data_IF_913199662500
#
_entry.id   IF_913199662500
#
_cell.length_a   1.000
_cell.length_b   1.000
_cell.length_c   1.000
_cell.angle_alpha   90.00
_cell.angle_beta   90.00
_cell.angle_gamma   90.00
#
_symmetry.space_group_name_H-M   'P 1'
#
loop_
_entity.id
_entity.type
_entity.pdbx_description
1 polymer ?
#
# COMPACT_ATOMS: atom_id res chain seq x y z
N UNK A 1 10.42 -15.23 -33.95
CA UNK A 1 11.05 -15.07 -32.63
C UNK A 1 9.82 -14.16 -32.26
N UNK A 2 9.32 -14.40 -30.40
CA UNK A 2 8.50 -13.58 -30.23
C UNK A 2 9.36 -12.64 -29.23
N UNK A 3 8.96 -11.79 -28.96
CA UNK A 3 9.09 -10.46 -28.40
C UNK A 3 8.14 -9.85 -27.18
N UNK A 4 8.29 -10.48 -26.18
CA UNK A 4 7.32 -9.48 -25.01
C UNK A 4 7.60 -8.01 -24.37
N UNK A 5 6.47 -7.53 -24.31
CA UNK A 5 6.74 -6.00 -23.62
C UNK A 5 5.96 -5.58 -22.33
N UNK A 6 6.60 -5.93 -21.31
CA UNK A 6 5.95 -5.41 -20.13
C UNK A 6 5.92 -4.69 -19.72
N UNK A 7 4.66 -3.28 -19.62
CA UNK A 7 4.90 -2.06 -19.27
C UNK A 7 3.91 -1.74 -18.43
N UNK A 8 4.81 -1.03 -17.14
CA UNK A 8 4.11 -0.54 -16.17
C UNK A 8 4.41 1.08 -16.08
N UNK A 9 3.27 1.40 -16.24
CA UNK A 9 3.17 3.15 -16.07
C UNK A 9 1.49 4.21 -16.70
N UNK A 10 1.51 4.72 -15.85
CA UNK A 10 0.33 6.39 -16.09
C UNK A 10 0.67 6.77 -17.76
N UNK A 11 1.15 6.76 -18.53
CA UNK A 11 1.28 7.59 -19.56
C UNK A 11 1.57 6.87 -21.00
N UNK A 12 0.71 6.72 -22.35
CA UNK A 12 0.41 5.75 -23.22
C UNK A 12 2.34 5.73 -23.63
N UNK A 13 2.84 4.34 -23.62
CA UNK A 13 3.54 4.36 -24.76
C UNK A 13 3.63 3.51 -25.82
N UNK A 14 4.35 4.50 -26.60
CA UNK A 14 4.45 4.39 -28.07
C UNK A 14 5.65 3.44 -28.67
N UNK A 15 5.47 2.05 -28.98
CA UNK A 15 6.21 1.11 -29.78
C UNK A 15 6.99 1.10 -30.94
N UNK A 16 7.71 1.08 -31.69
CA UNK A 16 8.11 1.22 -33.17
C UNK A 16 7.69 0.52 -33.35
N UNK A 17 7.14 0.31 -34.41
CA UNK A 17 6.99 -0.65 -35.96
C UNK A 17 8.34 -1.88 -35.68
N UNK A 18 7.89 -2.92 -35.59
CA UNK A 18 8.78 -4.22 -35.49
C UNK A 18 7.91 -5.14 -36.35
N UNK A 19 8.73 -5.97 -37.15
CA UNK A 19 8.65 -7.21 -37.71
C UNK A 19 8.26 -8.51 -36.81
N UNK A 20 8.82 -9.04 -35.63
CA UNK A 20 8.50 -9.47 -34.97
C UNK A 20 7.25 -9.53 -34.46
N UNK A 21 6.25 -10.89 -33.80
CA UNK A 21 5.21 -10.80 -33.33
C UNK A 21 5.57 -10.41 -32.00
N UNK A 22 4.91 -9.65 -31.31
CA UNK A 22 4.88 -8.82 -30.14
C UNK A 22 3.93 -9.14 -28.98
N UNK A 23 4.07 -9.72 -28.15
CA UNK A 23 2.96 -9.74 -27.14
C UNK A 23 3.05 -8.37 -25.82
N UNK A 24 1.92 -8.14 -25.23
CA UNK A 24 2.45 -6.49 -24.82
C UNK A 24 1.15 -6.91 -23.28
N UNK A 25 1.78 -6.64 -22.19
CA UNK A 25 0.98 -6.50 -20.93
C UNK A 25 1.21 -5.52 -20.58
N UNK A 26 0.23 -5.16 -20.05
CA UNK A 26 0.38 -3.77 -19.16
C UNK A 26 -0.04 -3.47 -17.45
N UNK A 27 0.35 -3.03 -16.93
CA UNK A 27 0.35 -2.92 -15.40
C UNK A 27 -0.26 -1.02 -15.58
N UNK A 28 -1.36 -0.83 -14.64
CA UNK A 28 -1.40 0.22 -14.59
C UNK A 28 -2.58 0.89 -15.77
N UNK A 29 -2.57 2.38 -15.63
CA UNK A 29 -3.95 3.18 -16.34
C UNK A 29 -3.27 3.56 -18.28
N UNK A 30 -1.89 3.60 -17.77
CA UNK A 30 -1.21 3.81 -19.46
C UNK A 30 -1.10 2.88 -20.69
N UNK A 31 -1.37 2.58 -21.70
CA UNK A 31 -1.71 2.02 -22.75
C UNK A 31 -0.47 2.13 -23.85
N UNK A 32 0.05 0.53 -24.06
CA UNK A 32 1.07 0.48 -25.11
C UNK A 32 0.42 0.30 -26.23
N UNK A 33 0.81 1.30 -27.51
CA UNK A 33 0.37 1.58 -28.68
C UNK A 33 1.53 1.34 -29.59
N UNK A 34 0.89 0.42 -31.00
CA UNK A 34 2.09 0.20 -31.50
C UNK A 34 1.08 -0.66 -32.83
N UNK A 35 1.46 -1.00 -33.65
CA UNK A 35 0.94 -2.06 -34.68
C UNK A 35 1.01 -3.93 -34.04
N UNK A 36 0.56 -4.15 -34.96
CA UNK A 36 0.72 -5.77 -34.56
C UNK A 36 1.08 -5.96 -33.08
N UNK A 37 0.11 -5.69 -32.35
CA UNK A 37 0.61 -6.13 -30.71
C UNK A 37 -0.32 -7.16 -30.30
N UNK A 38 -0.01 -8.25 -29.45
CA UNK A 38 -0.73 -9.39 -29.22
C UNK A 38 -1.10 -9.07 -27.38
N UNK A 39 -2.40 -8.18 -27.14
CA UNK A 39 -2.20 -8.14 -25.50
C UNK A 39 -2.94 -9.01 -25.26
N UNK A 40 -1.66 -9.16 -23.95
CA UNK A 40 -1.94 -10.88 -22.78
C UNK A 40 -2.74 -10.19 -21.68
N UNK A 41 -2.97 -9.15 -21.23
CA UNK A 41 -3.75 -8.81 -20.59
C UNK A 41 -4.93 -9.37 -20.28
N UNK A 42 -5.58 -10.25 -19.66
CA UNK A 42 -6.21 -11.28 -18.78
C UNK A 42 -7.00 -10.84 -17.49
N UNK A 43 -8.16 -9.52 -17.76
CA UNK A 43 -8.61 -9.30 -15.83
C UNK A 43 -9.59 -10.11 -15.47
N UNK A 44 -10.51 -11.09 -15.96
CA UNK A 44 -10.82 -12.30 -15.54
C UNK A 44 -10.17 -13.56 -15.21
N UNK A 45 -9.14 -13.51 -15.88
CA UNK A 45 -7.74 -14.61 -15.41
C UNK A 45 -6.72 -14.05 -13.76
N UNK A 46 -6.81 -12.74 -14.42
CA UNK A 46 -6.07 -12.62 -12.89
C UNK A 46 -6.84 -12.05 -11.63
N UNK A 47 -7.96 -11.71 -11.96
CA UNK A 47 -9.11 -12.32 -10.87
C UNK A 47 -9.04 -13.60 -10.37
N UNK A 48 -8.88 -14.49 -10.90
CA UNK A 48 -9.16 -15.43 -10.47
C UNK A 48 -7.69 -16.68 -10.22
N UNK A 49 -6.70 -15.66 -10.58
CA UNK A 49 -5.45 -16.37 -9.72
C UNK A 49 -5.21 -15.60 -8.51
N UNK A 50 -5.52 -14.42 -8.33
CA UNK A 50 -5.71 -13.31 -7.43
C UNK A 50 -6.33 -14.18 -5.90
N UNK A 51 -7.22 -14.81 -6.22
CA UNK A 51 -8.53 -15.71 -5.60
C UNK A 51 -7.66 -16.63 -5.04
N UNK A 52 -7.04 -17.33 -6.11
CA UNK A 52 -6.52 -18.79 -5.81
C UNK A 52 -5.04 -19.05 -4.56
N UNK A 53 -4.50 -17.63 -5.35
CA UNK A 53 -3.19 -17.40 -4.08
C UNK A 53 -3.60 -16.66 -2.85
N UNK A 54 -4.91 -16.26 -3.14
CA UNK A 54 -4.94 -15.63 -1.18
C UNK A 54 -4.83 -16.04 -0.30
N UNK A 55 -5.29 -16.68 0.31
CA UNK A 55 -5.18 -18.06 1.09
C UNK A 55 -3.22 -18.20 1.74
N UNK A 56 -2.80 -18.69 0.69
CA UNK A 56 -1.71 -19.29 0.35
C UNK A 56 -0.42 -18.16 0.45
N UNK A 57 -0.63 -17.09 0.13
CA UNK A 57 -0.49 -15.39 0.37
C UNK A 57 0.05 -15.06 2.15
N UNK A 58 -1.43 -15.60 2.51
CA UNK A 58 -1.95 -14.91 3.63
C UNK A 58 -1.21 -15.93 4.86
N UNK A 59 -1.50 -17.04 4.65
CA UNK A 59 -0.25 -17.97 5.41
C UNK A 59 1.01 -17.77 5.58
N UNK A 60 1.47 -17.50 4.07
CA UNK A 60 3.08 -16.95 3.57
C UNK A 60 3.36 -15.92 5.01
N UNK A 61 2.45 -15.03 4.26
CA UNK A 61 2.64 -13.96 5.86
C UNK A 61 2.74 -14.24 6.95
N UNK A 62 1.81 -14.50 7.45
CA UNK A 62 1.70 -15.34 8.81
C UNK A 62 2.91 -15.96 9.10
N UNK A 63 3.58 -16.88 8.39
CA UNK A 63 4.83 -17.99 8.83
C UNK A 63 5.52 -16.80 9.64
N UNK A 64 5.68 -15.67 8.64
CA UNK A 64 7.03 -14.65 9.54
C UNK A 64 6.60 -14.35 10.68
N UNK A 65 5.68 -14.57 11.84
CA UNK A 65 5.61 -14.72 12.75
C UNK A 65 6.30 -15.05 13.37
N UNK A 66 6.74 -16.90 13.00
CA UNK A 66 7.60 -17.46 13.75
C UNK A 66 8.54 -17.15 13.76
N UNK A 67 9.39 -16.13 12.95
CA UNK A 67 10.63 -15.52 13.52
C UNK A 67 10.60 -14.72 14.83
N UNK A 68 9.69 -13.78 15.02
CA UNK A 68 9.43 -13.22 16.19
C UNK A 68 9.23 -13.70 17.79
N UNK A 69 8.66 -14.98 17.27
CA UNK A 69 8.56 -15.90 18.50
C UNK A 69 9.68 -16.83 18.89
N UNK A 70 10.04 -17.40 18.02
CA UNK A 70 11.87 -17.91 18.19
C UNK A 70 12.67 -16.96 18.95
N UNK A 71 12.56 -15.36 18.17
CA UNK A 71 13.33 -14.67 18.89
C UNK A 71 12.82 -13.72 20.05
N UNK A 72 11.85 -14.92 20.80
CA UNK A 72 11.32 -13.97 22.27
C UNK A 72 10.74 -13.01 21.96
N UNK A 73 10.24 -12.47 20.79
CA UNK A 73 9.49 -11.06 20.56
C UNK A 73 8.47 -10.42 20.79
N UNK A 74 7.71 -11.46 22.07
CA UNK A 74 6.68 -11.57 22.80
C UNK A 74 6.37 -10.38 24.03
N UNK A 75 5.64 -9.58 23.94
CA UNK A 75 5.21 -8.29 25.05
C UNK A 75 3.62 -9.17 25.21
N UNK A 76 3.22 -9.18 26.84
CA UNK A 76 1.77 -9.45 27.19
C UNK A 76 1.48 -10.73 26.26
N UNK A 77 2.02 -11.50 26.25
CA UNK A 77 1.59 -13.00 25.56
C UNK A 77 1.20 -12.67 23.75
N UNK A 78 1.33 -11.59 23.31
CA UNK A 78 1.25 -10.67 22.28
C UNK A 78 2.92 -10.86 21.34
N UNK A 79 2.80 -11.51 20.05
CA UNK A 79 3.77 -11.58 19.60
C UNK A 79 3.87 -10.09 18.62
N UNK A 80 4.92 -9.53 18.69
CA UNK A 80 5.41 -8.02 17.82
C UNK A 80 5.19 -7.71 16.73
N UNK A 81 5.29 -8.99 16.08
CA UNK A 81 4.77 -9.03 14.39
C UNK A 81 3.91 -8.43 13.93
N UNK A 82 2.64 -8.67 15.11
CA UNK A 82 1.18 -8.04 14.75
C UNK A 82 0.92 -6.17 15.36
N UNK A 83 2.15 -6.24 15.42
CA UNK A 83 2.62 -4.24 15.79
C UNK A 83 3.39 -3.76 14.74
N UNK A 84 3.95 -4.77 13.67
CA UNK A 84 5.13 -4.18 13.05
C UNK A 84 4.49 -3.78 11.65
N UNK A 85 5.14 -3.10 10.78
CA UNK A 85 4.45 -2.38 9.52
C UNK A 85 4.30 -3.64 8.32
N UNK A 86 5.25 -4.80 8.46
CA UNK A 86 4.85 -5.64 7.55
C UNK A 86 3.63 -6.19 8.17
N UNK A 87 3.10 -6.43 9.10
CA UNK A 87 1.80 -6.68 9.71
C UNK A 87 0.83 -6.36 9.16
N UNK A 88 1.09 -5.01 9.46
CA UNK A 88 -0.41 -3.85 9.34
C UNK A 88 -0.63 -2.85 8.34
N UNK A 89 0.53 -3.01 7.37
CA UNK A 89 0.81 -1.76 7.01
C UNK A 89 1.31 -2.52 5.39
N UNK A 90 1.30 -3.60 4.95
CA UNK A 90 2.17 -4.17 3.89
C UNK A 90 1.56 -4.27 2.65
N UNK A 91 0.25 -3.87 2.56
CA UNK A 91 -0.31 -3.61 0.99
C UNK A 91 0.39 -2.08 1.01
N UNK A 92 0.74 -1.02 1.99
CA UNK A 92 1.17 0.00 1.60
C UNK A 92 2.66 0.32 1.11
N UNK A 93 3.55 -0.31 1.69
CA UNK A 93 4.48 -1.08 1.90
C UNK A 93 5.45 -1.51 0.86
N UNK A 94 4.85 -2.73 0.56
CA UNK A 94 4.98 -3.84 -0.13
C UNK A 94 4.00 -4.32 -1.25
N UNK A 95 5.06 -4.35 -2.85
CA UNK A 95 4.03 -4.33 -4.19
C UNK A 95 3.96 -5.96 -4.35
N UNK A 96 3.83 -6.54 -3.44
CA UNK A 96 4.40 -8.13 -3.58
C UNK A 96 3.17 -8.65 -4.01
N UNK A 97 2.06 -8.92 -3.84
CA UNK A 97 1.27 -9.42 -4.30
C UNK A 97 0.77 -9.26 -5.55
N UNK A 98 0.48 -7.81 -5.73
CA UNK A 98 0.03 -7.66 -7.31
C UNK A 98 1.16 -8.07 -8.09
N UNK A 99 2.38 -7.70 -7.93
CA UNK A 99 3.35 -8.42 -8.47
C UNK A 99 3.44 -9.89 -8.53
N UNK A 100 2.95 -10.58 -7.80
CA UNK A 100 3.22 -12.15 -7.80
C UNK A 100 1.84 -12.61 -8.64
N UNK A 101 0.95 -11.75 -8.71
CA UNK A 101 -0.80 -11.67 -9.65
C UNK A 101 -0.08 -11.72 -10.65
N UNK A 102 0.69 -10.46 -11.22
CA UNK A 102 0.57 -10.16 -12.56
C UNK A 102 1.74 -11.05 -13.33
N UNK A 103 2.86 -11.98 -12.32
CA UNK A 103 3.64 -12.73 -12.95
C UNK A 103 3.38 -14.14 -12.95
N UNK A 104 2.32 -14.06 -12.38
CA UNK A 104 1.54 -15.54 -12.74
C UNK A 104 0.58 -15.64 -13.67
N UNK A 105 -0.15 -14.26 -14.12
CA UNK A 105 -0.75 -14.21 -15.50
C UNK A 105 -0.10 -14.25 -16.82
N UNK A 106 1.54 -13.49 -16.48
CA UNK A 106 1.64 -13.85 -17.40
C UNK A 106 2.95 -15.05 -18.06
N UNK A 107 2.93 -15.44 -16.60
CA UNK A 107 3.51 -17.40 -17.04
C UNK A 107 2.00 -17.93 -17.36
N UNK A 108 0.85 -18.06 -17.11
CA UNK A 108 -0.32 -18.88 -17.92
C UNK A 108 -0.57 -18.33 -18.95
N UNK A 109 -0.58 -16.48 -19.24
CA UNK A 109 -0.42 -16.86 -21.19
C UNK A 109 0.36 -17.30 -22.13
N UNK A 110 1.51 -17.18 -21.68
CA UNK A 110 3.02 -16.92 -21.96
C UNK A 110 3.50 -18.76 -22.07
N UNK A 111 3.14 -19.83 -21.60
CA UNK A 111 3.04 -21.21 -21.34
C UNK A 111 4.04 -21.78 -22.40
N UNK A 112 2.92 -21.88 -23.61
CA UNK A 112 3.50 -21.89 -24.71
C UNK A 112 4.16 -21.40 -25.88
N UNK A 113 4.60 -20.35 -25.69
CA UNK A 113 5.26 -18.89 -26.31
C UNK A 113 6.87 -19.85 -26.10
N UNK A 114 7.52 -19.38 -27.32
CA UNK A 114 8.95 -19.85 -27.44
C UNK A 114 9.30 -18.01 -27.46
N UNK A 115 10.06 -17.98 -26.48
CA UNK A 115 10.44 -16.23 -26.10
C UNK A 115 11.98 -15.92 -26.41
N UNK A 116 12.04 -14.98 -27.15
CA UNK A 116 13.59 -14.30 -27.21
C UNK A 116 14.08 -13.69 -26.58
N UNK A 117 13.16 -12.81 -26.60
CA UNK A 117 13.24 -11.10 -25.86
C UNK A 117 12.14 -10.54 -24.76
N UNK A 118 12.77 -10.20 -23.64
CA UNK A 118 11.43 -9.61 -22.82
C UNK A 118 12.27 -7.73 -22.96
N UNK A 119 11.12 -6.94 -22.72
CA UNK A 119 11.30 -5.50 -22.78
C UNK A 119 11.03 -5.37 -21.61
N UNK A 120 11.13 -5.08 -20.57
CA UNK A 120 10.67 -4.51 -19.20
C UNK A 120 11.16 -3.00 -19.08
N UNK A 121 9.84 -2.25 -18.60
CA UNK A 121 9.90 -1.33 -18.90
C UNK A 121 8.43 -0.12 -17.67
N UNK A 122 9.14 0.74 -17.02
CA UNK A 122 8.54 0.74 -15.76
C UNK A 122 8.54 -0.08 -14.35
N UNK A 123 9.37 -0.81 -15.09
CA UNK A 123 9.37 -2.06 -13.49
C UNK A 123 10.26 -1.98 -12.88
N UNK A 124 10.28 -2.52 -11.59
CA UNK A 124 11.06 -2.90 -10.59
C UNK A 124 12.29 -4.02 -10.40
N UNK A 125 13.11 -3.69 -9.48
CA UNK A 125 13.90 -4.65 -9.53
C UNK A 125 13.74 -6.26 -9.48
N UNK A 126 12.92 -6.22 -8.20
CA UNK A 126 12.14 -7.48 -8.48
C UNK A 126 11.43 -8.24 -8.97
N UNK A 127 10.39 -7.37 -9.49
CA UNK A 127 9.34 -8.35 -10.84
C UNK A 127 10.63 -8.35 -12.04
N UNK A 128 11.28 -7.69 -12.19
CA UNK A 128 12.94 -7.99 -13.66
C UNK A 128 13.42 -9.07 -13.01
N UNK A 129 13.77 -9.29 -11.88
CA UNK A 129 14.78 -10.59 -11.33
C UNK A 129 13.48 -12.07 -11.43
N UNK A 130 12.45 -11.93 -11.32
CA UNK A 130 11.44 -12.75 -10.95
C UNK A 130 11.07 -13.24 -12.70
N UNK A 131 10.82 -12.30 -13.58
CA UNK A 131 10.25 -12.64 -14.94
C UNK A 131 12.12 -13.27 -15.48
N UNK A 132 13.06 -12.97 -15.00
CA UNK A 132 14.35 -13.16 -15.34
C UNK A 132 14.50 -14.94 -15.03
N UNK A 133 13.91 -15.54 -13.53
CA UNK A 133 14.06 -16.21 -13.05
C UNK A 133 13.23 -17.48 -13.99
N UNK A 134 11.94 -16.86 -14.43
CA UNK A 134 10.65 -18.44 -15.13
C UNK A 134 11.67 -17.75 -16.49
N UNK A 135 12.11 -17.35 -16.92
CA UNK A 135 12.56 -17.68 -18.54
C UNK A 135 13.95 -17.03 -18.37
N UNK A 136 14.60 -18.14 -18.17
CA UNK A 136 16.04 -17.65 -17.95
C UNK A 136 16.99 -17.69 -19.25
N UNK A 137 16.47 -18.30 -20.30
CA UNK A 137 17.41 -18.53 -21.86
C UNK A 137 17.12 -17.06 -22.77
N UNK A 138 15.77 -16.64 -21.71
CA UNK A 138 14.91 -14.66 -22.48
C UNK A 138 16.20 -13.77 -22.07
N UNK A 139 16.59 -12.74 -23.14
CA UNK A 139 17.03 -11.64 -23.15
C UNK A 139 16.44 -10.61 -22.81
N UNK A 140 16.58 -10.11 -21.66
CA UNK A 140 16.32 -9.33 -20.93
C UNK A 140 16.87 -7.52 -21.42
N UNK A 141 15.81 -6.75 -22.14
CA UNK A 141 16.07 -5.37 -22.29
C UNK A 141 15.46 -4.50 -20.94
N UNK A 142 15.98 -3.95 -20.19
CA UNK A 142 15.14 -3.42 -18.93
C UNK A 142 15.24 -1.49 -19.13
N UNK A 143 14.67 -1.00 -19.05
CA UNK A 143 14.69 0.94 -19.70
C UNK A 143 13.64 0.92 -18.64
N UNK A 144 13.68 2.60 -18.13
CA UNK A 144 13.21 3.24 -17.29
C UNK A 144 12.41 2.48 -15.74
N UNK A 145 13.93 2.05 -15.19
CA UNK A 145 13.83 1.21 -14.06
C UNK A 145 12.95 2.16 -12.92
N UNK A 146 12.04 1.78 -12.36
CA UNK A 146 11.03 2.29 -10.92
C UNK A 146 12.23 2.12 -9.98
N UNK A 147 12.35 2.88 -9.51
CA UNK A 147 12.76 3.11 -8.28
C UNK A 147 11.72 2.22 -6.95
N UNK A 148 12.53 1.26 -6.15
CA UNK A 148 11.78 0.54 -4.72
C UNK A 148 10.95 1.93 -4.51
N UNK A 149 9.62 1.35 -4.45
CA UNK A 149 8.09 2.53 -3.33
C UNK A 149 9.08 2.79 -2.39
N UNK A 150 9.96 1.93 -1.48
CA UNK A 150 10.38 2.30 -0.29
C UNK A 150 12.28 2.52 -0.46
N UNK A 151 12.83 3.95 -0.37
CA UNK A 151 14.34 3.82 0.15
C UNK A 151 14.33 3.77 1.80
N UNK A 152 14.93 2.78 2.45
CA UNK A 152 14.82 2.78 3.82
C UNK A 152 15.17 4.15 4.27
N UNK A 153 16.36 4.72 3.99
CA UNK A 153 17.02 6.12 4.32
C UNK A 153 15.63 7.46 3.65
N UNK A 154 15.00 7.17 3.42
CA UNK A 154 13.69 8.53 3.26
C UNK A 154 12.87 7.86 4.21
N UNK A 155 12.23 6.68 4.63
CA UNK A 155 11.56 6.16 5.67
C UNK A 155 11.79 6.51 6.95
N UNK A 156 13.34 6.28 7.19
CA UNK A 156 14.14 7.23 8.41
C UNK A 156 14.04 8.47 8.79
N UNK A 157 14.16 8.99 7.81
CA UNK A 157 13.63 10.45 7.45
C UNK A 157 12.09 10.68 7.71
N UNK A 158 11.51 10.16 7.23
CA UNK A 158 9.83 10.04 7.72
C UNK A 158 9.52 9.80 9.24
N UNK A 159 10.07 8.85 9.62
CA UNK A 159 9.98 8.09 10.94
C UNK A 159 10.35 9.22 11.95
N UNK A 160 11.39 9.77 11.92
CA UNK A 160 12.18 10.93 12.62
C UNK A 160 11.36 12.18 12.60
N UNK A 161 10.93 12.57 11.56
CA UNK A 161 10.01 13.48 11.08
C UNK A 161 8.79 13.43 12.44
N UNK A 162 8.15 12.50 11.90
CA UNK A 162 6.97 12.05 12.60
C UNK A 162 6.76 11.63 14.55
N UNK A 163 8.42 11.28 14.59
CA UNK A 163 8.84 11.18 15.99
C UNK A 163 8.86 13.33 16.26
N UNK A 164 9.23 13.83 15.92
CA UNK A 164 9.30 15.13 16.12
C UNK A 164 8.30 15.93 16.52
N UNK A 165 6.83 15.37 15.41
CA UNK A 165 5.88 16.34 14.91
C UNK A 165 5.13 15.70 16.47
N UNK A 166 5.02 14.19 16.89
CA UNK A 166 4.15 13.78 18.22
C UNK A 166 4.73 14.22 19.48
N UNK A 167 6.52 14.46 19.48
CA UNK A 167 7.06 15.32 20.73
C UNK A 167 6.39 16.78 20.50
N UNK A 168 6.07 17.74 19.84
CA UNK A 168 5.64 18.79 19.69
C UNK A 168 4.24 18.80 20.00
N UNK A 169 3.66 17.59 20.05
CA UNK A 169 2.17 17.85 19.70
C UNK A 169 1.80 17.21 21.55
N UNK A 170 2.64 16.74 22.39
CA UNK A 170 2.60 16.34 23.50
C UNK A 170 3.16 17.83 24.08
N UNK A 171 4.04 18.36 23.89
CA UNK A 171 4.79 19.86 24.62
C UNK A 171 3.27 20.76 24.08
N UNK A 172 2.56 20.89 22.93
CA UNK A 172 1.51 21.49 23.01
C UNK A 172 0.22 21.02 23.77
N UNK A 173 0.01 19.86 23.82
CA UNK A 173 -0.83 19.66 24.86
C UNK A 173 -0.65 19.92 26.38
N UNK A 174 0.48 19.99 26.84
CA UNK A 174 1.54 20.14 28.22
C UNK A 174 1.03 21.57 27.87
N UNK A 175 1.36 22.57 27.22
CA UNK A 175 1.79 24.20 27.45
C UNK A 175 -0.28 24.47 27.42
N UNK A 176 -1.49 23.92 27.10
CA UNK A 176 -2.54 23.45 26.75
C UNK A 176 -3.25 24.31 28.16
N UNK A 177 -3.80 24.94 28.50
CA UNK A 177 -4.47 24.80 29.88
C UNK A 177 -5.65 24.08 29.71
N UNK A 178 -5.50 22.97 30.19
CA UNK A 178 -6.54 21.82 30.74
C UNK A 178 -8.04 22.72 31.01
N UNK A 179 -8.73 22.25 29.81
CA UNK A 179 -10.23 22.60 30.17
C UNK A 179 -10.86 21.78 30.51
N UNK A 180 -11.50 22.06 31.84
CA UNK A 180 -11.82 21.00 32.82
C UNK A 180 -12.32 19.94 32.30
N UNK A 181 -12.09 18.47 32.74
CA UNK A 181 -12.41 17.56 32.02
C UNK A 181 -14.04 17.40 32.28
N UNK A 182 -14.80 17.81 31.21
CA UNK A 182 -16.23 17.64 31.46
C UNK A 182 -16.29 15.98 31.77
N UNK A 183 -17.54 15.82 32.82
CA UNK A 183 -17.25 14.46 33.26
C UNK A 183 -18.44 13.32 31.44
N UNK A 184 -17.58 12.54 31.51
CA UNK A 184 -17.33 11.60 30.53
C UNK A 184 -19.61 11.36 30.82
N UNK A 185 -20.34 11.86 29.77
CA UNK A 185 -21.50 12.03 29.97
C UNK A 185 -21.18 10.01 29.56
N UNK A 186 -22.64 9.47 30.14
CA UNK A 186 -22.35 7.86 30.16
C UNK A 186 -23.03 7.55 28.50
N UNK A 187 -21.83 7.65 28.14
CA UNK A 187 -21.96 7.27 26.53
C UNK A 187 -22.46 5.59 26.39
N UNK A 188 -22.76 5.41 25.55
CA UNK A 188 -24.00 3.59 25.57
C UNK A 188 -22.44 3.05 24.49
N UNK A 189 -21.59 3.84 23.52
CA UNK A 189 -21.03 3.27 22.70
C UNK A 189 -19.84 4.57 21.98
N UNK A 190 -18.53 3.99 21.93
CA UNK A 190 -17.37 4.79 21.64
C UNK A 190 -16.97 4.39 20.35
N UNK A 191 -17.03 4.94 18.96
CA UNK A 191 -16.48 5.01 18.09
C UNK A 191 -14.77 5.41 17.68
N UNK A 192 -14.24 4.53 17.13
CA UNK A 192 -13.09 5.25 16.20
C UNK A 192 -12.81 5.90 15.39
N UNK A 193 -12.66 7.10 15.18
CA UNK A 193 -12.30 7.71 14.20
C UNK A 193 -10.94 8.68 14.00
N UNK A 194 -10.69 8.83 12.83
CA UNK A 194 -9.29 9.84 12.22
C UNK A 194 -10.27 10.91 11.82
N UNK A 195 -9.66 12.27 12.52
CA UNK A 195 -10.28 14.06 12.31
C UNK A 195 -9.03 14.20 11.79
N UNK A 196 -9.14 15.35 10.67
CA UNK A 196 -10.14 14.94 10.49
C UNK A 196 -11.22 15.04 9.28
N UNK A 197 -10.51 13.80 8.33
CA UNK A 197 -10.15 13.34 7.28
C UNK A 197 -11.56 12.21 7.28
N UNK A 198 -12.06 11.45 8.51
CA UNK A 198 -13.01 11.02 8.15
C UNK A 198 -14.50 11.58 8.40
N UNK A 199 -14.37 12.59 8.63
CA UNK A 199 -15.56 13.78 9.12
C UNK A 199 -16.31 14.99 8.36
N UNK A 200 -17.55 14.84 8.09
CA UNK A 200 -17.61 15.95 6.94
C UNK A 200 -18.15 16.91 7.95
N UNK A 201 -18.21 18.08 7.67
CA UNK A 201 -19.00 19.80 7.70
C UNK A 201 -19.74 19.71 9.31
N UNK A 202 -20.32 18.79 9.60
CA UNK A 202 -21.36 18.56 11.01
C UNK A 202 -20.45 17.79 11.91
N UNK A 203 -19.21 17.62 11.75
CA UNK A 203 -18.56 16.74 12.85
C UNK A 203 -19.03 15.11 12.86
N UNK A 204 -19.79 14.42 11.80
CA UNK A 204 -20.05 13.54 11.93
C UNK A 204 -19.18 12.26 10.99
N UNK A 205 -18.58 11.30 11.30
CA UNK A 205 -17.66 10.06 10.70
C UNK A 205 -18.48 9.76 9.81
N UNK A 206 -18.01 9.78 8.06
CA UNK A 206 -18.61 9.25 6.71
C UNK A 206 -18.82 7.75 6.73
N UNK A 207 -17.96 6.71 8.12
CA UNK A 207 -18.57 5.80 8.43
C UNK A 207 -19.54 5.19 8.75
N UNK A 208 -19.41 5.82 10.05
CA UNK A 208 -20.03 5.83 11.10
C UNK A 208 -21.90 6.30 10.81
N UNK A 209 -21.47 7.38 10.44
CA UNK A 209 -22.99 8.14 9.28
C UNK A 209 -24.21 8.14 10.30
N UNK A 210 -25.50 7.48 10.15
CA UNK A 210 -26.01 7.33 11.05
C UNK A 210 -26.50 6.26 12.23
N UNK A 211 -25.44 5.71 12.23
CA UNK A 211 -25.41 4.55 13.52
C UNK A 211 -24.66 4.66 14.11
N UNK A 212 -24.04 6.55 14.51
CA UNK A 212 -23.83 6.68 15.75
C UNK A 212 -25.04 8.02 16.46
N UNK A 213 -25.42 7.32 17.39
CA UNK A 213 -26.83 8.23 17.94
C UNK A 213 -26.27 9.18 18.84
N UNK A 214 -27.32 9.81 19.06
CA UNK A 214 -26.97 11.39 19.99
C UNK A 214 -26.26 11.48 21.60
N UNK A 215 -25.87 10.13 21.63
CA UNK A 215 -25.08 9.91 22.87
C UNK A 215 -24.14 9.14 22.69
N UNK A 216 -24.06 8.24 21.66
CA UNK A 216 -22.89 7.60 21.43
C UNK A 216 -21.48 9.04 21.30
N UNK A 217 -20.51 8.73 21.62
CA UNK A 217 -19.30 9.79 21.42
C UNK A 217 -18.19 8.70 20.37
N UNK A 218 -17.63 10.10 19.93
CA UNK A 218 -16.28 9.44 19.27
C UNK A 218 -14.85 9.42 19.94
N UNK A 219 -14.33 8.75 19.72
CA UNK A 219 -12.68 8.64 20.21
C UNK A 219 -11.53 9.11 19.11
N UNK A 220 -11.35 9.84 18.89
CA UNK A 220 -10.53 10.74 17.81
C UNK A 220 -9.65 10.66 17.93
N UNK A 221 -8.71 10.50 16.53
CA UNK A 221 -7.38 10.28 16.44
C UNK A 221 -6.91 11.70 15.61
N UNK A 222 -6.38 12.59 15.88
CA UNK A 222 -5.77 13.73 14.98
C UNK A 222 -4.67 13.55 14.63
N UNK A 223 -3.76 12.66 15.43
CA UNK A 223 -2.48 12.42 14.72
C UNK A 223 -2.33 11.01 14.51
N UNK A 224 -2.01 10.18 12.99
CA UNK A 224 -1.68 9.12 12.73
C UNK A 224 -0.53 8.76 12.35
N UNK A 225 -0.35 7.78 12.29
CA UNK A 225 1.32 7.21 11.62
C UNK A 225 2.17 7.92 10.48
N UNK A 226 1.63 9.22 9.89
CA UNK A 226 2.13 9.65 8.89
C UNK A 226 1.85 9.06 7.47
N UNK A 227 1.19 8.14 7.60
CA UNK A 227 0.43 7.02 6.68
C UNK A 227 -0.71 7.52 5.89
N UNK A 228 -1.43 6.89 6.60
CA UNK A 228 -3.11 7.78 6.69
C UNK A 228 -3.50 8.75 7.27
N UNK A 229 -2.73 9.60 7.58
CA UNK A 229 -2.69 11.22 8.33
C UNK A 229 -1.70 11.66 8.52
N UNK A 230 -1.15 12.97 7.52
CA UNK A 230 -0.07 14.00 8.60
C UNK A 230 -0.56 15.16 8.36
N UNK A 231 -0.79 15.01 10.08
CA UNK A 231 -1.22 16.41 10.60
C UNK A 231 0.14 17.36 11.26
N UNK A 232 0.34 18.23 10.73
CA UNK A 232 1.32 19.53 11.27
C UNK A 232 1.33 19.55 12.81
N UNK A 233 1.77 19.59 13.44
CA UNK A 233 1.57 20.23 15.09
C UNK A 233 0.75 22.03 14.74
N UNK A 234 1.14 22.50 14.11
CA UNK A 234 0.47 24.05 14.08
C UNK A 234 -1.53 23.52 13.54
N UNK A 235 -1.66 22.60 13.07
CA UNK A 235 -2.93 22.45 12.36
C UNK A 235 -3.39 21.16 13.39
N UNK A 236 -2.40 20.71 13.79
CA UNK A 236 -2.85 20.17 15.19
C UNK A 236 -3.61 20.91 16.46
N UNK A 237 -3.02 21.94 16.84
CA UNK A 237 -3.52 23.51 17.74
C UNK A 237 -4.73 23.88 17.16
N UNK A 238 -5.08 23.88 15.58
CA UNK A 238 -6.18 24.42 15.35
C UNK A 238 -7.27 23.44 15.02
N UNK A 239 -7.16 21.86 15.04
CA UNK A 239 -7.92 21.04 15.06
C UNK A 239 -8.47 20.80 16.39
N UNK A 240 -7.65 20.96 17.26
CA UNK A 240 -8.44 21.05 18.97
C UNK A 240 -9.06 21.81 19.48
N UNK A 241 -8.56 22.62 18.88
CA UNK A 241 -9.41 24.47 19.21
C UNK A 241 -10.91 24.39 18.41
N UNK A 242 -10.96 23.42 17.09
CA UNK A 242 -12.67 23.76 16.57
C UNK A 242 -12.94 22.14 16.95
N UNK A 243 -12.70 21.25 17.75
CA UNK A 243 -13.22 20.62 18.21
C UNK A 243 -14.16 20.81 19.39
N UNK A 244 -15.80 20.62 19.78
CA UNK A 244 -16.11 20.95 20.85
C UNK A 244 -15.67 20.38 22.34
N UNK A 245 -15.59 21.39 23.02
CA UNK A 245 -14.76 21.55 24.48
C UNK A 245 -15.32 19.54 25.29
N UNK A 246 -14.32 18.51 25.47
CA UNK A 246 -14.29 17.42 25.89
C UNK A 246 -15.32 17.68 27.20
#
# INVERSE_FOLDING_TARGET
MAKVVIYRGDIDLSLKTDDQTTYCYQIGVGKILGDRLININNSESLDEITLSIRDNYVEWIYSLNSLFITSNLIKDGMSLFFLSDLSNKRSELFDTYESLANILLIQKQLRDVDIDVFELIGLDRAFTHSIKSLYPKAIMKCSRARPLRISVGRRLIADAKYFIEAMLVVVINWCMPNKDFKSISESQKYYFSYYPQSFNSNLTDLRYGEHAGKEDNYLVTIIADGMQQQVSPIVYFKYVRRLPNR
#
